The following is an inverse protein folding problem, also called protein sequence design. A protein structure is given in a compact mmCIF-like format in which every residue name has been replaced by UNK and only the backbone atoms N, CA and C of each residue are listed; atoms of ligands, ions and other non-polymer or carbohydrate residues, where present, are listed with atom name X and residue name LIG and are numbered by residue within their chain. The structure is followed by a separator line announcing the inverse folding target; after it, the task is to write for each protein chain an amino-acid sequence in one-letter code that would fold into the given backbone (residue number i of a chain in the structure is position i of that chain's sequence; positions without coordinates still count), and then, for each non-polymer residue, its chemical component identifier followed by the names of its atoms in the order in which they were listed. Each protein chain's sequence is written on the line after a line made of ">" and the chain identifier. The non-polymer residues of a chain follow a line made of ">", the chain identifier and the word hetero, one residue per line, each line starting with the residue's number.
data_IF_783794954840
#
_entry.id   IF_783794954840
#
_cell.length_a   1.000
_cell.length_b   1.000
_cell.length_c   1.000
_cell.angle_alpha   90.00
_cell.angle_beta   90.00
_cell.angle_gamma   90.00
#
_symmetry.space_group_name_H-M   'P 1'
#
loop_
_entity.id
_entity.type
_entity.pdbx_description
1 polymer ?
#
# COMPACT_ATOMS: atom_id res chain seq x y z
N UNK A 1 -67.29 42.71 -51.08
CA UNK A 1 -67.47 41.85 -52.07
C UNK A 1 -66.57 41.87 -53.39
N UNK A 2 -66.46 43.03 -53.77
CA UNK A 2 -65.43 43.01 -54.82
C UNK A 2 -64.05 42.83 -54.60
N UNK A 3 -63.46 43.40 -54.11
CA UNK A 3 -62.07 43.32 -53.22
C UNK A 3 -61.87 41.65 -52.80
N UNK A 4 -62.19 41.10 -52.38
CA UNK A 4 -62.56 39.33 -51.89
C UNK A 4 -62.43 38.71 -53.13
N UNK A 5 -63.05 39.38 -54.62
CA UNK A 5 -63.03 38.03 -55.01
C UNK A 5 -61.72 38.07 -55.97
N UNK A 6 -61.32 39.40 -55.65
CA UNK A 6 -59.62 39.69 -56.13
C UNK A 6 -58.47 39.05 -55.90
N UNK A 7 -58.92 39.27 -54.62
CA UNK A 7 -57.69 38.25 -53.74
C UNK A 7 -57.85 36.82 -53.84
N UNK A 8 -59.03 36.20 -53.93
CA UNK A 8 -58.82 34.80 -54.15
C UNK A 8 -58.73 34.92 -55.49
N UNK A 9 -58.79 35.44 -57.07
CA UNK A 9 -58.36 34.93 -57.91
C UNK A 9 -56.83 35.06 -58.15
N UNK A 10 -56.34 36.43 -57.00
CA UNK A 10 -54.87 36.51 -57.35
C UNK A 10 -53.96 35.04 -56.35
N UNK A 11 -54.84 34.92 -55.27
CA UNK A 11 -54.66 32.95 -54.55
C UNK A 11 -54.55 32.34 -55.75
N UNK A 12 -55.52 32.08 -56.06
CA UNK A 12 -56.03 30.80 -57.16
C UNK A 12 -54.96 30.87 -57.94
N UNK A 13 -54.53 32.04 -58.81
CA UNK A 13 -53.98 32.38 -59.89
C UNK A 13 -52.18 31.73 -59.94
N UNK A 14 -51.70 31.40 -58.42
CA UNK A 14 -50.58 31.24 -58.25
C UNK A 14 -50.38 30.28 -57.30
N UNK A 15 -51.87 29.56 -57.11
CA UNK A 15 -52.05 28.12 -56.33
C UNK A 15 -51.95 26.94 -57.52
N UNK A 16 -50.46 26.72 -57.74
CA UNK A 16 -50.34 25.20 -58.45
C UNK A 16 -50.55 23.95 -57.37
N UNK A 17 -51.03 23.12 -57.49
CA UNK A 17 -50.91 21.65 -56.53
C UNK A 17 -49.48 21.04 -56.97
N UNK A 18 -49.23 20.60 -55.90
CA UNK A 18 -47.76 20.12 -55.94
C UNK A 18 -46.44 21.18 -56.07
N UNK A 19 -46.58 22.17 -55.98
CA UNK A 19 -45.28 22.92 -55.80
C UNK A 19 -44.94 23.36 -54.50
N UNK A 20 -45.07 22.49 -53.60
CA UNK A 20 -44.42 22.64 -52.15
C UNK A 20 -43.87 21.33 -51.83
N UNK A 21 -42.95 21.29 -52.47
CA UNK A 21 -42.33 19.86 -52.22
C UNK A 21 -41.42 20.07 -50.66
N UNK A 22 -42.03 19.70 -49.77
CA UNK A 22 -42.14 20.13 -48.47
C UNK A 22 -40.61 19.11 -48.33
N UNK A 23 -39.96 18.06 -49.26
CA UNK A 23 -38.92 17.31 -48.39
C UNK A 23 -37.91 18.40 -48.74
N UNK A 24 -37.77 18.76 -50.45
CA UNK A 24 -37.18 19.81 -50.52
C UNK A 24 -36.84 21.10 -49.96
N UNK A 25 -37.64 21.31 -49.10
CA UNK A 25 -38.07 22.81 -48.71
C UNK A 25 -36.98 22.37 -47.33
N UNK A 26 -37.53 21.27 -46.64
CA UNK A 26 -36.76 20.69 -45.37
C UNK A 26 -35.22 20.67 -45.67
N UNK A 27 -34.76 20.01 -46.68
CA UNK A 27 -33.61 20.07 -47.00
C UNK A 27 -32.86 20.91 -46.92
N UNK A 28 -33.30 21.91 -47.38
CA UNK A 28 -32.66 23.58 -48.23
C UNK A 28 -32.53 24.32 -46.91
N UNK A 29 -33.70 23.78 -45.28
CA UNK A 29 -33.40 24.83 -44.48
C UNK A 29 -32.11 23.96 -43.34
N UNK A 30 -31.53 23.25 -43.70
CA UNK A 30 -30.44 22.57 -42.98
C UNK A 30 -30.57 22.13 -41.78
N UNK A 31 -31.97 21.78 -41.07
CA UNK A 31 -32.64 21.64 -40.06
C UNK A 31 -32.84 20.13 -39.76
N UNK A 32 -32.10 18.92 -40.52
CA UNK A 32 -32.23 18.02 -41.23
C UNK A 32 -30.67 16.96 -41.15
N UNK A 33 -30.06 17.35 -40.16
CA UNK A 33 -29.11 16.39 -39.63
C UNK A 33 -28.00 17.27 -39.07
N UNK A 34 -28.27 17.58 -38.05
CA UNK A 34 -27.02 17.49 -36.55
C UNK A 34 -26.17 16.04 -37.06
N UNK A 35 -25.51 15.85 -37.76
CA UNK A 35 -24.59 14.64 -37.29
C UNK A 35 -23.79 14.74 -35.44
N UNK A 36 -24.98 14.00 -34.93
CA UNK A 36 -24.54 13.82 -33.48
C UNK A 36 -23.03 13.25 -33.30
N UNK A 37 -21.78 13.74 -33.45
CA UNK A 37 -20.47 13.41 -33.20
C UNK A 37 -20.64 13.45 -31.44
N UNK A 38 -21.93 13.36 -30.87
CA UNK A 38 -22.09 13.06 -29.66
C UNK A 38 -21.33 11.38 -29.26
N UNK A 39 -22.10 11.01 -30.08
CA UNK A 39 -21.50 9.25 -29.77
C UNK A 39 -20.26 9.23 -29.80
N UNK A 40 -19.62 9.58 -30.69
CA UNK A 40 -18.60 9.18 -31.04
C UNK A 40 -17.55 9.79 -29.73
N UNK A 41 -18.01 10.88 -29.30
CA UNK A 41 -17.15 11.90 -28.23
C UNK A 41 -17.74 10.52 -27.13
N UNK A 42 -18.73 10.06 -26.52
CA UNK A 42 -19.15 9.16 -25.85
C UNK A 42 -17.75 8.13 -25.94
N UNK A 43 -18.16 7.91 -27.09
CA UNK A 43 -17.39 6.12 -26.94
C UNK A 43 -15.78 6.40 -26.95
N UNK A 44 -15.37 7.47 -27.19
CA UNK A 44 -13.63 8.01 -26.92
C UNK A 44 -13.85 8.29 -25.37
N UNK A 45 -14.60 9.05 -24.68
CA UNK A 45 -14.63 9.42 -23.39
C UNK A 45 -14.41 7.84 -22.47
N UNK A 46 -15.68 6.84 -22.86
CA UNK A 46 -15.76 6.00 -22.28
C UNK A 46 -14.31 4.86 -22.39
N UNK A 47 -13.90 4.75 -23.47
CA UNK A 47 -12.73 4.05 -23.70
C UNK A 47 -11.57 4.81 -22.84
N UNK A 48 -11.17 6.23 -23.33
CA UNK A 48 -10.02 6.31 -22.08
C UNK A 48 -10.68 6.47 -20.43
N UNK A 49 -11.80 6.31 -20.06
CA UNK A 49 -11.98 5.95 -18.96
C UNK A 49 -11.88 4.87 -18.14
N UNK A 50 -11.81 3.57 -19.40
CA UNK A 50 -11.69 2.24 -18.93
C UNK A 50 -10.16 2.20 -19.16
N UNK A 51 -8.92 3.02 -19.87
CA UNK A 51 -7.88 2.79 -19.88
C UNK A 51 -6.84 3.29 -18.59
N UNK A 52 -7.80 4.63 -18.77
CA UNK A 52 -7.08 5.12 -17.01
C UNK A 52 -7.52 4.05 -16.26
N UNK A 53 -8.23 3.51 -15.79
CA UNK A 53 -8.88 2.40 -14.44
C UNK A 53 -7.81 1.77 -14.84
N UNK A 54 -7.81 0.80 -15.88
CA UNK A 54 -6.89 -0.37 -16.10
C UNK A 54 -5.98 0.16 -15.64
N UNK A 55 -4.74 1.08 -15.99
CA UNK A 55 -3.58 1.77 -15.83
C UNK A 55 -3.31 1.82 -14.42
N UNK A 56 -4.55 2.52 -13.80
CA UNK A 56 -4.19 3.02 -12.40
C UNK A 56 -4.18 1.52 -11.42
N UNK A 57 -5.23 0.74 -11.86
CA UNK A 57 -5.44 -0.21 -11.46
C UNK A 57 -4.18 -1.68 -11.59
N UNK A 58 -3.76 -1.52 -12.77
CA UNK A 58 -2.11 -1.90 -13.20
C UNK A 58 -0.79 -1.33 -12.22
N UNK A 59 -1.16 -0.06 -11.81
CA UNK A 59 -0.16 0.82 -10.79
C UNK A 59 0.16 0.27 -9.31
N UNK A 60 -1.59 0.58 -8.97
CA UNK A 60 -1.68 -0.40 -8.04
C UNK A 60 -1.31 -1.29 -7.49
N UNK A 61 -1.38 -2.43 -8.76
CA UNK A 61 -1.24 -3.78 -8.12
C UNK A 61 0.35 -3.87 -8.00
N UNK A 62 0.96 -3.14 -9.27
CA UNK A 62 2.93 -2.99 -9.37
C UNK A 62 3.00 -2.71 -8.38
N UNK A 63 2.86 -1.50 -7.43
CA UNK A 63 3.08 -0.49 -6.56
C UNK A 63 2.79 -1.52 -4.91
N UNK A 64 1.76 -2.26 -4.90
CA UNK A 64 1.25 -3.16 -3.75
C UNK A 64 2.38 -4.75 -3.55
N UNK A 65 2.97 -4.84 -4.88
CA UNK A 65 3.95 -6.22 -5.01
C UNK A 65 4.92 -6.36 -3.35
N UNK A 66 4.43 -7.44 -2.58
CA UNK A 66 5.25 -7.48 -1.44
C UNK A 66 6.36 -8.84 -2.08
N UNK A 67 7.31 -9.01 -1.91
CA UNK A 67 8.25 -9.84 -2.21
C UNK A 67 8.90 -10.56 -1.05
N UNK A 68 8.11 -10.98 -0.28
CA UNK A 68 8.45 -11.56 0.75
C UNK A 68 9.42 -12.64 1.11
N UNK A 69 11.13 -12.58 1.81
CA UNK A 69 11.93 -13.36 1.97
C UNK A 69 11.51 -14.31 3.31
N UNK A 70 11.71 -15.17 2.96
CA UNK A 70 11.29 -16.04 4.85
C UNK A 70 12.92 -17.02 4.59
N UNK A 71 13.35 -16.89 6.21
CA UNK A 71 14.98 -17.42 6.27
C UNK A 71 14.48 -17.59 7.81
N UNK A 72 14.23 -19.30 7.60
CA UNK A 72 14.02 -20.17 9.15
C UNK A 72 15.72 -20.85 9.45
N UNK A 73 15.83 -20.85 10.75
CA UNK A 73 16.39 -22.16 11.22
C UNK A 73 16.09 -23.67 11.27
N UNK A 74 16.64 -24.29 11.37
CA UNK A 74 16.38 -25.87 11.34
C UNK A 74 16.17 -25.93 13.13
N UNK A 75 15.37 -27.08 13.70
CA UNK A 75 15.59 -27.64 15.09
C UNK A 75 16.87 -27.38 15.36
N UNK A 76 17.71 -28.42 15.29
CA UNK A 76 19.25 -28.07 15.37
C UNK A 76 20.37 -27.26 15.53
N UNK A 77 19.69 -26.40 14.26
CA UNK A 77 21.19 -25.90 13.88
C UNK A 77 21.10 -23.74 14.43
N UNK A 78 21.83 -23.29 14.90
CA UNK A 78 21.88 -21.78 14.47
C UNK A 78 21.87 -21.06 13.03
N UNK A 79 21.16 -20.02 12.80
CA UNK A 79 21.44 -19.95 11.16
C UNK A 79 22.16 -18.29 11.52
N UNK A 80 23.25 -17.19 10.48
CA UNK A 80 23.70 -16.89 10.62
C UNK A 80 22.99 -16.29 9.34
N UNK A 81 22.72 -14.66 9.01
CA UNK A 81 21.95 -13.80 8.51
C UNK A 81 22.69 -12.65 8.23
N UNK A 82 23.37 -12.20 6.81
CA UNK A 82 23.68 -10.60 6.23
C UNK A 82 22.21 -10.32 5.88
N UNK A 83 21.54 -9.18 6.54
CA UNK A 83 20.39 -8.41 5.42
C UNK A 83 21.28 -7.30 4.28
N UNK A 84 20.65 -6.96 3.82
CA UNK A 84 21.61 -5.56 2.27
C UNK A 84 21.47 -4.78 2.98
N UNK A 85 21.37 -4.21 4.28
CA UNK A 85 22.16 -3.48 4.89
C UNK A 85 23.17 -3.45 5.78
N UNK A 86 23.88 -4.89 5.40
CA UNK A 86 24.65 -4.57 6.56
C UNK A 86 24.60 -5.35 7.50
N UNK A 87 23.33 -5.25 8.50
CA UNK A 87 22.68 -6.01 9.95
C UNK A 87 22.94 -7.29 9.68
N UNK A 88 23.40 -7.80 11.16
CA UNK A 88 23.96 -9.26 10.93
C UNK A 88 23.19 -9.94 11.99
N UNK A 89 22.65 -11.29 11.87
CA UNK A 89 21.33 -11.42 12.64
C UNK A 89 21.70 -12.97 13.00
N UNK A 90 21.46 -13.75 13.94
CA UNK A 90 22.17 -14.58 14.48
C UNK A 90 20.71 -15.37 14.96
N UNK A 91 20.24 -16.50 14.33
CA UNK A 91 18.44 -16.61 14.63
C UNK A 91 19.18 -18.39 15.48
N UNK A 92 18.14 -18.61 16.61
CA UNK A 92 18.49 -19.87 17.12
C UNK A 92 17.34 -20.84 16.55
N UNK A 93 17.71 -21.90 17.14
CA UNK A 93 16.98 -23.41 16.77
C UNK A 93 15.53 -22.78 16.83
N UNK A 94 14.46 -23.13 15.97
CA UNK A 94 13.03 -23.32 15.78
C UNK A 94 12.87 -21.88 15.35
N UNK A 95 13.60 -20.99 14.70
CA UNK A 95 13.50 -19.71 14.51
C UNK A 95 13.11 -18.95 12.88
N UNK A 96 12.15 -17.98 12.92
CA UNK A 96 12.10 -17.88 11.46
C UNK A 96 12.15 -15.99 11.15
N UNK A 97 12.85 -15.49 10.38
CA UNK A 97 12.66 -14.27 10.06
C UNK A 97 12.19 -14.27 8.54
N UNK A 98 11.51 -12.89 8.64
CA UNK A 98 11.12 -12.17 7.46
C UNK A 98 10.70 -11.11 7.02
N UNK A 99 11.40 -10.80 5.95
CA UNK A 99 11.16 -9.32 5.62
C UNK A 99 10.99 -9.29 3.53
N UNK A 100 10.47 -7.99 3.58
CA UNK A 100 10.17 -8.13 2.16
C UNK A 100 11.46 -6.82 1.27
N UNK A 101 11.99 -8.19 0.24
CA UNK A 101 13.40 -7.49 -0.54
C UNK A 101 12.72 -6.54 -1.40
N UNK A 102 11.92 -6.49 -1.74
CA UNK A 102 11.72 -5.41 -2.59
C UNK A 102 11.66 -3.38 -1.83
N UNK A 103 11.36 -3.74 -0.54
CA UNK A 103 10.94 -2.84 0.45
C UNK A 103 12.02 -2.43 0.81
N UNK A 104 12.88 -3.54 1.80
CA UNK A 104 13.95 -3.72 2.38
C UNK A 104 15.29 -3.06 2.16
N UNK A 105 15.58 -1.89 3.01
CA UNK A 105 17.06 -0.83 2.37
C UNK A 105 16.15 0.23 1.40
N UNK A 106 15.29 0.56 1.28
CA UNK A 106 14.70 1.21 0.03
C UNK A 106 14.01 1.93 0.70
N UNK A 107 12.85 1.42 1.36
CA UNK A 107 11.65 2.29 2.03
C UNK A 107 11.30 2.16 3.02
N UNK A 108 11.82 1.05 4.10
CA UNK A 108 11.81 0.41 5.54
C UNK A 108 13.07 -0.40 5.68
N UNK A 109 13.16 -0.54 7.00
CA UNK A 109 14.31 -1.76 7.32
C UNK A 109 13.17 -2.60 8.48
N UNK A 110 12.42 -3.32 7.83
CA UNK A 110 11.48 -3.58 8.67
C UNK A 110 11.61 -5.61 8.55
N UNK A 111 11.68 -6.11 9.46
CA UNK A 111 11.41 -7.61 9.99
C UNK A 111 10.46 -8.15 10.41
N UNK A 112 10.14 -9.36 10.39
CA UNK A 112 9.42 -10.05 11.37
C UNK A 112 9.82 -11.19 11.94
N UNK A 113 9.71 -11.50 13.24
CA UNK A 113 10.58 -12.74 13.69
C UNK A 113 9.43 -12.91 14.67
N UNK A 114 9.77 -14.21 14.49
CA UNK A 114 9.06 -15.75 15.29
C UNK A 114 10.12 -16.65 15.78
N UNK A 115 10.09 -17.00 17.23
CA UNK A 115 11.31 -17.51 17.81
C UNK A 115 12.19 -16.38 18.57
N UNK A 116 13.45 -16.47 18.51
CA UNK A 116 14.95 -16.11 18.81
C UNK A 116 15.74 -15.85 18.31
N UNK A 117 16.22 -14.74 18.75
CA UNK A 117 17.14 -13.39 17.37
C UNK A 117 18.16 -12.90 18.10
N UNK A 118 19.36 -12.80 17.88
CA UNK A 118 20.53 -11.87 18.54
C UNK A 118 20.25 -10.58 17.18
N UNK A 119 20.61 -9.72 17.38
CA UNK A 119 20.30 -8.52 16.08
C UNK A 119 21.59 -7.63 16.83
N UNK A 120 22.53 -7.45 15.15
CA UNK A 120 23.64 -6.37 15.51
C UNK A 120 23.31 -5.81 14.45
N UNK A 121 22.89 -4.59 14.89
CA UNK A 121 21.77 -3.32 13.27
C UNK A 121 22.77 -2.75 13.66
N UNK A 122 23.48 -2.45 11.54
CA UNK A 122 24.04 -1.23 11.25
C UNK A 122 23.66 0.18 11.83
N UNK A 123 24.23 1.12 12.22
CA UNK A 123 23.76 2.48 12.40
C UNK A 123 23.08 3.68 11.34
N UNK A 124 21.66 3.56 11.42
CA UNK A 124 21.30 4.56 9.84
C UNK A 124 20.31 5.18 10.96
N UNK A 125 20.27 6.95 10.76
CA UNK A 125 19.36 7.68 11.64
C UNK A 125 18.14 7.84 10.91
N UNK A 126 18.19 7.48 9.44
CA UNK A 126 17.30 8.09 8.76
C UNK A 126 16.72 7.02 8.47
N UNK A 127 16.64 5.96 8.31
CA UNK A 127 15.64 4.99 8.12
C UNK A 127 15.80 3.73 9.76
N UNK A 128 15.01 4.12 10.23
CA UNK A 128 14.43 3.37 11.68
C UNK A 128 14.79 1.50 11.31
N UNK A 129 15.33 0.78 11.55
CA UNK A 129 15.46 -0.73 11.75
C UNK A 129 14.31 -1.18 13.36
N UNK A 130 13.26 -1.68 12.18
CA UNK A 130 12.05 -2.59 13.44
C UNK A 130 12.00 -4.16 12.96
N UNK A 131 11.77 -4.80 14.29
CA UNK A 131 11.68 -6.03 14.66
C UNK A 131 9.68 -6.08 14.91
N UNK A 132 9.19 -6.38 14.00
CA UNK A 132 7.76 -6.88 14.48
C UNK A 132 7.48 -8.28 15.06
N UNK A 133 6.97 -8.56 16.07
CA UNK A 133 6.41 -9.62 16.67
C UNK A 133 5.09 -9.90 16.80
N UNK A 134 4.04 -11.14 17.15
CA UNK A 134 3.11 -10.89 17.43
C UNK A 134 2.49 -9.65 18.65
N UNK A 135 3.24 -9.82 19.81
CA UNK A 135 3.01 -8.77 20.74
C UNK A 135 3.64 -7.70 20.74
N UNK A 136 4.32 -7.52 20.24
CA UNK A 136 5.64 -6.12 20.43
C UNK A 136 6.15 -5.70 18.83
N UNK A 137 6.44 -4.64 18.97
CA UNK A 137 7.31 -4.16 17.96
C UNK A 137 8.81 -3.34 18.58
N UNK A 138 10.24 -3.93 18.24
CA UNK A 138 10.91 -3.31 18.69
C UNK A 138 11.84 -2.38 17.33
N UNK A 139 12.02 -1.18 17.53
CA UNK A 139 12.56 -0.20 17.02
C UNK A 139 13.87 0.15 17.56
N UNK A 140 15.17 0.64 16.73
CA UNK A 140 16.32 0.49 17.00
C UNK A 140 17.14 1.42 15.67
N UNK A 141 17.78 2.48 15.84
CA UNK A 141 18.83 3.44 14.86
C UNK A 141 19.99 2.33 14.60
N UNK A 142 20.82 1.56 15.91
CA UNK A 142 21.69 0.85 15.59
C UNK A 142 22.13 0.31 16.93
N UNK A 143 22.11 -0.96 17.03
CA UNK A 143 21.90 -1.37 18.16
C UNK A 143 22.29 -2.74 18.13
N UNK A 144 23.14 -3.47 19.13
CA UNK A 144 23.31 -4.90 19.85
C UNK A 144 22.06 -5.57 20.82
N UNK A 145 21.24 -5.95 20.32
CA UNK A 145 19.98 -6.29 21.09
C UNK A 145 19.58 -7.77 20.74
N UNK A 146 18.73 -8.58 21.94
CA UNK A 146 18.56 -9.87 21.67
C UNK A 146 16.76 -10.04 21.68
N UNK A 147 15.65 -10.21 20.92
CA UNK A 147 14.59 -10.48 20.91
C UNK A 147 13.97 -12.08 20.86
N UNK A 148 13.07 -12.54 22.16
CA UNK A 148 12.67 -13.78 21.72
C UNK A 148 11.45 -13.16 21.96
N UNK A 149 10.75 -13.99 21.00
CA UNK A 149 9.27 -13.76 20.28
C UNK A 149 8.58 -15.34 20.44
N UNK A 150 7.36 -15.21 21.07
CA UNK A 150 6.57 -16.75 21.05
C UNK A 150 5.33 -16.21 21.29
N UNK A 151 4.10 -16.96 20.91
CA UNK A 151 2.91 -16.92 20.94
C UNK A 151 2.29 -16.23 22.65
N UNK A 152 3.07 -16.91 23.34
CA UNK A 152 2.33 -16.28 24.66
C UNK A 152 3.35 -15.19 25.50
N UNK A 153 4.54 -14.63 25.30
CA UNK A 153 5.53 -13.20 25.01
C UNK A 153 6.11 -12.94 24.25
N UNK A 154 6.58 -11.64 24.04
CA UNK A 154 7.77 -11.19 23.71
C UNK A 154 8.78 -10.36 24.29
N UNK A 155 10.21 -10.52 24.14
CA UNK A 155 11.09 -9.67 25.38
C UNK A 155 12.15 -9.70 24.36
N UNK A 156 12.79 -8.87 25.52
CA UNK A 156 13.93 -7.71 24.25
C UNK A 156 15.37 -7.49 25.68
N UNK A 157 16.18 -7.87 25.29
CA UNK A 157 17.12 -7.56 25.94
C UNK A 157 18.21 -6.67 25.29
N UNK A 158 18.79 -5.43 26.19
CA UNK A 158 19.74 -4.47 24.72
C UNK A 158 20.82 -4.46 25.62
N UNK A 159 22.10 -5.03 24.74
CA UNK A 159 23.52 -5.22 24.74
C UNK A 159 23.84 -4.11 24.94
N UNK A 160 23.80 -3.51 23.27
CA UNK A 160 24.57 -1.75 23.35
C UNK A 160 23.71 -1.14 22.76
N UNK A 161 23.78 0.18 23.22
CA UNK A 161 23.00 0.94 22.15
C UNK A 161 21.45 1.27 23.01
N UNK A 162 20.69 1.54 22.05
CA UNK A 162 18.78 2.34 22.65
C UNK A 162 18.10 1.67 22.24
N UNK A 163 16.89 0.70 22.60
CA UNK A 163 15.77 0.35 21.74
C UNK A 163 14.81 1.09 22.29
N UNK A 164 13.21 1.02 21.46
CA UNK A 164 12.20 1.20 21.95
C UNK A 164 11.59 0.15 21.46
N UNK A 165 10.62 -0.46 22.30
CA UNK A 165 9.92 -1.70 22.63
C UNK A 165 8.81 -1.19 22.82
N UNK A 166 7.55 -1.23 22.30
CA UNK A 166 6.28 -0.82 21.89
C UNK A 166 5.15 -1.90 21.33
N UNK A 167 4.14 -1.63 22.12
CA UNK A 167 2.83 -2.52 21.73
C UNK A 167 1.94 -1.89 20.57
N UNK A 168 1.32 -2.32 20.61
CA UNK A 168 -0.22 -2.05 19.70
C UNK A 168 -0.84 -1.26 20.80
N UNK A 169 -0.85 -1.25 21.95
CA UNK A 169 -1.73 -0.41 22.59
C UNK A 169 -1.39 1.03 22.62
N UNK A 170 -0.44 1.34 22.53
CA UNK A 170 0.82 2.47 22.95
C UNK A 170 1.47 2.29 23.86
N UNK A 171 1.74 1.24 24.42
CA UNK A 171 2.35 1.44 25.66
C UNK A 171 4.46 0.99 25.51
N UNK A 172 4.99 2.12 25.89
CA UNK A 172 5.82 1.80 25.34
C UNK A 172 7.00 2.13 26.43
N UNK A 173 8.40 1.34 26.40
CA UNK A 173 9.46 1.66 26.93
C UNK A 173 10.86 1.78 26.37
N UNK A 174 11.97 2.64 26.85
CA UNK A 174 13.15 3.09 25.96
C UNK A 174 14.25 2.05 26.68
N UNK A 175 15.05 1.46 26.35
CA UNK A 175 15.53 0.56 27.00
C UNK A 175 16.93 0.92 26.35
N UNK A 176 17.88 0.47 27.71
CA UNK A 176 19.42 0.93 27.12
C UNK A 176 20.09 -0.32 27.37
N UNK A 177 21.68 -0.13 27.29
CA UNK A 177 22.22 -1.34 27.62
C UNK A 177 22.51 -1.87 29.57
N UNK A 178 22.25 -3.26 29.26
CA UNK A 178 21.67 -4.32 30.01
C UNK A 178 20.51 -4.24 30.81
N UNK A 179 19.51 -3.40 30.13
CA UNK A 179 17.84 -3.54 30.48
C UNK A 179 17.50 -4.83 29.23
N UNK A 180 16.22 -5.56 29.84
CA UNK A 180 15.40 -6.09 29.42
C UNK A 180 14.34 -5.74 29.95
N UNK A 181 13.14 -5.85 28.89
CA UNK A 181 11.65 -5.82 29.00
C UNK A 181 10.81 -6.78 28.47
N UNK A 182 9.62 -7.55 28.97
CA UNK A 182 9.38 -8.06 28.25
C UNK A 182 7.43 -7.89 28.49
N UNK A 183 6.64 -8.29 27.60
CA UNK A 183 5.32 -8.32 27.17
C UNK A 183 4.65 -9.48 26.84
N UNK A 184 3.33 -9.42 27.37
CA UNK A 184 2.54 -10.90 27.71
C UNK A 184 1.33 -10.64 26.65
N UNK A 185 0.48 -12.11 26.45
CA UNK A 185 -1.01 -11.71 25.67
C UNK A 185 -1.55 -10.61 26.14
N UNK A 186 -1.62 -10.76 27.79
CA UNK A 186 -2.35 -9.58 28.18
C UNK A 186 -2.22 -8.36 28.38
N UNK A 187 -1.13 -7.75 27.44
CA UNK A 187 -0.36 -6.77 27.47
C UNK A 187 -0.21 -5.66 28.38
N UNK A 188 0.33 -6.89 29.60
CA UNK A 188 0.85 -6.48 30.39
C UNK A 188 2.62 -6.06 30.28
N UNK A 189 3.23 -4.92 30.10
CA UNK A 189 4.42 -4.72 29.94
C UNK A 189 5.50 -4.90 31.06
N UNK A 190 6.59 -5.61 31.63
CA UNK A 190 7.16 -5.28 32.10
C UNK A 190 8.90 -5.07 31.88
N UNK A 191 9.47 -4.25 32.95
CA UNK A 191 10.97 -3.41 32.38
C UNK A 191 11.68 -3.80 33.35
N UNK A 192 13.09 -4.77 33.89
CA UNK A 192 13.72 -4.71 34.91
C UNK A 192 15.21 -4.24 34.15
N UNK A 193 16.07 -3.54 35.23
CA UNK A 193 17.42 -3.57 34.59
C UNK A 193 18.40 -4.81 34.69
N UNK A 194 18.09 -5.86 34.64
CA UNK A 194 18.61 -7.22 34.84
C UNK A 194 18.52 -7.92 33.48
N UNK A 195 19.40 -8.53 32.67
CA UNK A 195 19.60 -8.81 31.55
C UNK A 195 18.91 -10.22 31.87
N UNK A 196 18.20 -10.65 31.02
CA UNK A 196 17.36 -12.01 30.95
C UNK A 196 18.28 -13.23 31.26
N UNK A 197 18.21 -14.17 31.80
CA UNK A 197 19.36 -14.98 32.68
C UNK A 197 18.92 -16.05 31.32
N UNK A 198 18.10 -15.85 29.99
CA UNK A 198 18.45 -16.51 29.03
C UNK A 198 19.20 -16.02 27.40
N UNK A 199 20.08 -15.15 27.94
CA UNK A 199 20.54 -14.71 27.15
C UNK A 199 21.41 -15.34 26.01
N UNK A 200 21.90 -15.63 25.02
CA UNK A 200 22.94 -16.07 24.59
C UNK A 200 24.14 -15.80 25.04
N UNK A 201 25.36 -17.00 25.86
CA UNK A 201 26.27 -17.26 26.34
C UNK A 201 26.93 -17.63 25.26
#
# INVERSE_FOLDING_TARGET
>A
MEKEEKDIRFVARFYRENRLDTTQAWQKLGIGKQKNNSILLYRLITIAAVTFLIAGFSWWWIYDRQDWIVIASSAHAVKEVTLPDNSHITLAENSALQYDRLAYGKKNRNVTLNGKAYFSVTHQEQCPFRVQTELANIQVLGTQFQVTANANQTSATVESGKVRFYNKEQKEAILTKGMYAFINQKGQMQINKQSDPNTFA
#
